data_IF_954486479464
#
_entry.id   IF_954486479464
#
_cell.length_a   1.000
_cell.length_b   1.000
_cell.length_c   1.000
_cell.angle_alpha   90.00
_cell.angle_beta   90.00
_cell.angle_gamma   90.00
#
_symmetry.space_group_name_H-M   'P 1'
#
loop_
_entity.id
_entity.type
_entity.pdbx_description
1 polymer ?
#
# COMPACT_ATOMS: atom_id res chain seq x y z
N UNK A 1 19.39 -3.20 -51.01
CA UNK A 1 18.38 -3.84 -50.94
C UNK A 1 17.42 -3.45 -49.65
N UNK A 2 16.27 -3.13 -49.80
CA UNK A 2 15.75 -2.71 -48.18
C UNK A 2 14.99 -4.00 -47.79
N UNK A 3 15.33 -4.81 -46.79
CA UNK A 3 15.00 -5.80 -46.25
C UNK A 3 13.28 -5.52 -45.92
N UNK A 4 12.36 -6.17 -46.55
CA UNK A 4 11.44 -6.04 -46.75
C UNK A 4 10.53 -6.80 -45.13
N UNK A 5 9.86 -5.30 -44.75
CA UNK A 5 9.04 -5.94 -43.24
C UNK A 5 8.15 -6.99 -42.98
N UNK A 6 8.95 -8.09 -42.52
CA UNK A 6 8.28 -9.13 -42.37
C UNK A 6 7.38 -9.32 -41.54
N UNK A 7 6.45 -9.57 -41.38
CA UNK A 7 5.40 -10.23 -40.36
C UNK A 7 6.03 -11.28 -39.37
N UNK A 8 5.97 -11.33 -37.93
CA UNK A 8 6.29 -12.99 -37.41
C UNK A 8 4.72 -12.74 -36.83
N UNK A 9 4.88 -13.97 -36.30
CA UNK A 9 4.04 -14.80 -35.89
C UNK A 9 4.27 -15.65 -34.55
N UNK A 10 4.15 -15.33 -33.03
CA UNK A 10 4.26 -15.78 -32.32
C UNK A 10 4.12 -17.58 -32.34
N UNK A 11 5.09 -18.26 -32.35
CA UNK A 11 5.10 -19.61 -32.11
C UNK A 11 4.40 -20.27 -30.95
N UNK A 12 5.74 -20.31 -29.89
CA UNK A 12 5.86 -20.42 -29.08
C UNK A 12 6.52 -19.44 -27.63
N UNK A 13 5.56 -19.52 -26.51
CA UNK A 13 6.31 -18.86 -25.50
C UNK A 13 6.55 -19.73 -24.45
N UNK A 14 7.99 -19.45 -23.92
CA UNK A 14 8.73 -20.62 -22.98
C UNK A 14 8.88 -19.69 -21.43
N UNK A 15 9.04 -19.77 -20.52
CA UNK A 15 9.50 -19.37 -19.17
C UNK A 15 11.02 -19.88 -18.41
N UNK A 16 11.54 -19.11 -18.04
CA UNK A 16 12.75 -19.36 -17.53
C UNK A 16 13.52 -18.59 -16.24
N UNK A 17 13.17 -19.49 -15.07
CA UNK A 17 12.83 -18.60 -13.88
C UNK A 17 13.65 -18.17 -12.95
N UNK A 18 14.57 -19.23 -13.06
CA UNK A 18 15.74 -19.01 -13.03
C UNK A 18 17.32 -18.50 -13.77
N UNK A 19 16.82 -17.60 -14.04
CA UNK A 19 18.05 -16.94 -15.29
C UNK A 19 18.49 -16.29 -14.77
N UNK A 20 20.02 -16.29 -14.73
CA UNK A 20 21.01 -15.44 -13.98
C UNK A 20 22.37 -15.06 -15.04
N UNK A 21 22.09 -13.34 -15.42
CA UNK A 21 22.86 -12.92 -16.21
C UNK A 21 24.29 -13.19 -16.44
N UNK A 22 24.57 -12.83 -14.80
CA UNK A 22 26.07 -13.54 -14.92
C UNK A 22 26.63 -14.85 -15.24
N UNK A 23 25.76 -15.71 -14.97
CA UNK A 23 25.96 -17.15 -15.49
C UNK A 23 25.68 -17.19 -17.08
N UNK A 24 24.92 -16.65 -17.62
CA UNK A 24 24.82 -17.31 -18.78
C UNK A 24 25.60 -16.13 -19.92
N UNK A 25 26.48 -15.22 -19.74
CA UNK A 25 27.35 -14.62 -20.08
C UNK A 25 28.93 -15.12 -20.26
N UNK A 26 29.30 -16.01 -18.95
CA UNK A 26 30.08 -16.76 -18.60
C UNK A 26 30.24 -18.21 -19.57
N UNK A 27 28.87 -18.88 -18.91
CA UNK A 27 29.15 -20.20 -19.43
C UNK A 27 28.49 -20.54 -20.68
N UNK A 28 27.82 -19.72 -21.14
CA UNK A 28 26.74 -19.61 -22.65
C UNK A 28 25.80 -21.39 -21.93
N UNK A 29 25.14 -21.34 -21.32
CA UNK A 29 24.68 -22.50 -20.51
C UNK A 29 23.42 -22.04 -19.51
N UNK A 30 22.69 -22.20 -19.58
CA UNK A 30 21.41 -21.84 -18.96
C UNK A 30 20.66 -23.36 -18.05
N UNK A 31 21.25 -23.30 -16.60
CA UNK A 31 21.16 -24.55 -15.98
C UNK A 31 19.32 -24.40 -16.06
N UNK A 32 18.95 -25.61 -16.49
CA UNK A 32 17.61 -25.80 -15.53
C UNK A 32 17.81 -27.07 -15.50
N UNK A 33 16.55 -27.69 -14.48
CA UNK A 33 16.95 -28.81 -13.70
C UNK A 33 15.41 -30.07 -13.79
N UNK A 34 14.91 -29.16 -14.04
CA UNK A 34 13.29 -29.32 -14.21
C UNK A 34 12.20 -28.35 -15.02
N UNK A 35 11.04 -29.14 -15.16
CA UNK A 35 10.44 -28.43 -16.38
C UNK A 35 8.43 -28.17 -15.54
N UNK A 36 7.31 -27.79 -15.73
CA UNK A 36 6.32 -27.44 -16.15
C UNK A 36 5.44 -27.43 -16.80
N UNK A 37 4.51 -27.48 -17.30
CA UNK A 37 3.37 -27.65 -18.59
C UNK A 37 2.09 -26.78 -17.51
N UNK A 38 1.99 -25.56 -17.44
CA UNK A 38 0.58 -24.34 -17.32
C UNK A 38 0.24 -23.70 -18.10
N UNK A 39 -0.78 -24.46 -18.85
CA UNK A 39 -1.94 -23.23 -19.42
C UNK A 39 -1.41 -23.49 -21.37
N UNK A 40 -0.59 -24.50 -21.62
CA UNK A 40 0.11 -24.33 -22.37
C UNK A 40 1.69 -23.94 -22.73
N UNK A 41 1.94 -23.01 -21.19
CA UNK A 41 3.03 -22.88 -21.33
C UNK A 41 4.26 -23.65 -20.70
N UNK A 42 5.36 -24.09 -21.45
CA UNK A 42 6.41 -24.62 -20.11
C UNK A 42 6.75 -23.57 -19.65
N UNK A 43 7.19 -23.78 -18.20
CA UNK A 43 8.26 -23.46 -17.15
C UNK A 43 9.45 -24.04 -16.91
N UNK A 44 10.33 -23.83 -16.85
CA UNK A 44 11.78 -24.08 -16.63
C UNK A 44 12.25 -23.62 -15.91
N UNK A 45 12.82 -24.25 -14.62
CA UNK A 45 13.17 -23.89 -13.45
C UNK A 45 14.61 -24.80 -12.60
N UNK A 46 15.12 -23.70 -11.87
CA UNK A 46 16.12 -24.93 -11.33
C UNK A 46 15.89 -25.44 -10.00
N UNK A 47 15.49 -25.29 -9.19
CA UNK A 47 15.33 -26.23 -8.03
C UNK A 47 13.80 -26.38 -7.60
N UNK A 48 13.17 -24.92 -7.22
CA UNK A 48 11.64 -24.78 -6.58
C UNK A 48 10.91 -23.61 -7.14
N UNK A 49 10.23 -23.70 -7.82
CA UNK A 49 9.00 -22.77 -8.12
C UNK A 49 9.16 -21.70 -7.59
N UNK A 50 9.60 -20.83 -8.09
CA UNK A 50 9.89 -19.58 -7.17
C UNK A 50 8.64 -18.46 -7.25
N UNK A 51 8.00 -18.07 -7.86
CA UNK A 51 6.73 -17.92 -8.37
C UNK A 51 5.60 -18.77 -8.37
N UNK A 52 4.28 -18.37 -8.49
CA UNK A 52 2.85 -18.99 -8.87
C UNK A 52 2.95 -19.54 -10.36
N UNK A 53 2.63 -20.13 -11.25
CA UNK A 53 2.61 -20.06 -12.60
C UNK A 53 1.18 -19.25 -12.85
N UNK A 54 0.29 -19.25 -12.26
CA UNK A 54 -0.59 -18.52 -12.53
C UNK A 54 -0.13 -16.57 -12.58
N UNK A 55 0.78 -16.17 -11.88
CA UNK A 55 1.66 -15.06 -11.85
C UNK A 55 2.36 -15.11 -12.59
N UNK A 56 2.80 -15.88 -13.62
CA UNK A 56 3.74 -15.74 -14.82
C UNK A 56 2.87 -15.46 -15.98
N UNK A 57 2.13 -16.38 -16.10
CA UNK A 57 0.88 -16.39 -17.50
C UNK A 57 0.08 -14.93 -17.29
N UNK A 58 -0.49 -14.84 -15.85
CA UNK A 58 -1.40 -13.48 -15.68
C UNK A 58 -0.67 -12.08 -16.42
N UNK A 59 0.75 -11.99 -16.22
CA UNK A 59 1.29 -11.10 -16.28
C UNK A 59 2.02 -10.64 -18.07
N UNK A 60 1.86 -12.29 -18.48
CA UNK A 60 2.28 -12.46 -19.49
C UNK A 60 0.92 -11.21 -20.95
N UNK A 61 1.56 -10.83 -21.94
CA UNK A 61 1.04 -10.18 -22.88
C UNK A 61 1.37 -10.61 -24.32
N UNK A 62 2.47 -11.50 -24.42
CA UNK A 62 2.70 -12.25 -25.22
C UNK A 62 1.87 -13.51 -25.50
N UNK A 63 1.02 -13.58 -27.11
CA UNK A 63 0.47 -14.69 -26.87
C UNK A 63 0.48 -15.85 -27.72
N UNK A 64 0.58 -16.74 -28.00
CA UNK A 64 1.19 -17.92 -29.61
C UNK A 64 0.08 -17.32 -30.00
N UNK A 65 0.43 -17.73 -31.11
CA UNK A 65 -0.55 -17.61 -32.54
C UNK A 65 -1.29 -16.40 -32.90
N UNK A 66 -0.45 -15.34 -32.30
CA UNK A 66 -0.91 -13.98 -32.30
C UNK A 66 0.12 -13.15 -33.15
N UNK A 67 0.05 -12.57 -34.09
CA UNK A 67 1.42 -11.01 -34.81
C UNK A 67 1.70 -10.82 -33.55
N UNK A 68 3.33 -10.98 -33.97
CA UNK A 68 4.05 -10.18 -33.27
C UNK A 68 4.25 -8.48 -32.76
N UNK A 69 3.52 -8.09 -31.63
CA UNK A 69 3.29 -6.69 -30.84
C UNK A 69 4.31 -5.95 -30.45
N UNK A 70 5.12 -5.05 -30.37
CA UNK A 70 5.87 -4.05 -29.79
C UNK A 70 5.24 -3.54 -28.17
N UNK A 71 4.35 -3.12 -28.55
CA UNK A 71 3.36 -2.77 -27.68
C UNK A 71 2.89 -3.98 -26.31
N UNK A 72 3.09 -5.18 -26.67
CA UNK A 72 2.74 -5.88 -25.81
C UNK A 72 3.93 -6.53 -25.02
N UNK A 73 4.96 -7.00 -26.09
CA UNK A 73 6.34 -7.11 -25.66
C UNK A 73 6.92 -6.02 -24.37
N UNK A 74 6.11 -4.65 -24.71
CA UNK A 74 6.55 -3.50 -23.43
C UNK A 74 5.62 -3.68 -22.09
N UNK A 75 4.28 -3.93 -22.68
CA UNK A 75 3.08 -4.51 -21.68
C UNK A 75 3.96 -5.08 -20.68
N UNK A 76 4.49 -6.34 -21.32
CA UNK A 76 4.68 -7.70 -20.68
C UNK A 76 5.95 -7.08 -19.47
N UNK A 77 7.24 -6.41 -20.19
CA UNK A 77 7.91 -5.90 -19.17
C UNK A 77 7.66 -5.21 -18.04
N UNK A 78 6.86 -4.53 -18.57
CA UNK A 78 5.86 -3.33 -17.40
C UNK A 78 4.98 -4.16 -16.11
N UNK A 79 4.78 -4.96 -16.38
CA UNK A 79 3.57 -6.13 -15.86
C UNK A 79 5.10 -6.55 -15.19
N UNK A 80 5.94 -7.90 -15.30
CA UNK A 80 7.15 -8.27 -14.58
C UNK A 80 7.80 -7.07 -13.68
N UNK A 81 8.50 -5.84 -13.82
CA UNK A 81 8.95 -4.72 -13.56
C UNK A 81 8.09 -4.52 -12.38
N UNK A 82 6.63 -4.57 -12.05
CA UNK A 82 5.79 -4.32 -10.93
C UNK A 82 5.90 -5.21 -9.60
N UNK A 83 6.55 -6.20 -10.21
CA UNK A 83 6.71 -7.70 -9.20
C UNK A 83 8.18 -7.79 -8.47
N UNK A 84 7.77 -7.10 -7.33
CA UNK A 84 9.20 -6.79 -6.20
C UNK A 84 10.04 -8.17 -5.87
N UNK A 85 9.32 -9.70 -6.06
CA UNK A 85 10.46 -10.76 -6.35
C UNK A 85 10.92 -10.81 -7.86
N UNK A 86 11.35 -9.59 -8.61
CA UNK A 86 12.23 -10.08 -10.08
C UNK A 86 12.98 -9.26 -9.34
N UNK A 87 13.93 -9.24 -10.16
CA UNK A 87 15.02 -8.16 -10.16
C UNK A 87 15.19 -7.75 -11.61
N UNK A 88 15.31 -8.52 -12.68
CA UNK A 88 15.18 -8.38 -13.77
C UNK A 88 14.45 -9.27 -15.07
N UNK A 89 14.12 -8.67 -16.21
CA UNK A 89 13.21 -9.53 -17.20
C UNK A 89 13.59 -9.26 -17.96
N UNK A 90 14.18 -10.14 -18.34
CA UNK A 90 14.73 -10.19 -20.34
C UNK A 90 14.03 -11.36 -21.31
N UNK A 91 13.36 -10.81 -22.41
CA UNK A 91 12.41 -11.13 -23.41
C UNK A 91 13.02 -11.41 -24.60
N UNK A 92 13.79 -12.53 -25.12
CA UNK A 92 14.44 -12.75 -26.19
C UNK A 92 13.12 -13.69 -27.36
N UNK A 93 13.70 -13.32 -28.31
CA UNK A 93 12.83 -13.93 -29.93
C UNK A 93 13.79 -14.48 -30.58
N UNK A 94 13.47 -16.39 -30.71
CA UNK A 94 14.24 -17.00 -31.93
C UNK A 94 13.54 -16.71 -32.95
N UNK A 95 13.92 -16.87 -33.68
CA UNK A 95 13.35 -17.48 -35.84
C UNK A 95 13.31 -18.80 -35.42
N UNK A 96 12.18 -19.41 -35.90
CA UNK A 96 11.67 -20.81 -36.07
C UNK A 96 12.67 -21.40 -37.82
N UNK A 97 13.76 -21.91 -37.80
CA UNK A 97 14.69 -21.59 -39.01
C UNK A 97 13.62 -22.79 -39.99
N UNK A 98 12.41 -23.82 -39.77
CA UNK A 98 12.87 -24.64 -40.24
C UNK A 98 10.64 -24.41 -40.80
N UNK A 99 9.93 -23.29 -41.38
CA UNK A 99 8.78 -22.97 -41.13
C UNK A 99 8.82 -21.97 -42.34
N UNK A 100 7.99 -22.30 -43.57
CA UNK A 100 7.46 -21.94 -44.36
C UNK A 100 6.59 -19.98 -43.89
N UNK A 101 6.40 -19.64 -42.91
CA UNK A 101 5.75 -18.71 -42.32
C UNK A 101 7.02 -18.00 -41.12
N UNK A 102 7.06 -16.88 -41.09
CA UNK A 102 8.14 -15.86 -40.35
C UNK A 102 7.37 -16.31 -38.82
N UNK A 103 7.88 -17.26 -38.01
CA UNK A 103 7.58 -18.09 -36.68
C UNK A 103 8.36 -17.30 -35.62
N UNK A 104 7.97 -16.90 -34.22
CA UNK A 104 9.10 -16.37 -33.28
C UNK A 104 8.68 -17.46 -32.64
N UNK A 105 9.64 -17.74 -31.59
CA UNK A 105 9.60 -18.33 -30.55
C UNK A 105 10.22 -17.49 -29.60
N UNK A 106 9.52 -17.14 -28.01
CA UNK A 106 9.92 -16.21 -27.27
C UNK A 106 10.18 -16.91 -25.53
N UNK A 107 11.07 -16.56 -25.47
CA UNK A 107 11.84 -17.25 -24.19
C UNK A 107 11.34 -15.55 -23.17
N UNK A 108 10.66 -16.07 -22.17
CA UNK A 108 10.74 -14.62 -20.79
C UNK A 108 11.79 -15.15 -19.66
N UNK A 109 12.57 -14.78 -19.59
CA UNK A 109 13.82 -14.97 -18.59
C UNK A 109 13.53 -13.95 -17.37
N UNK A 110 13.54 -14.74 -15.83
CA UNK A 110 13.08 -14.14 -15.24
C UNK A 110 14.06 -14.11 -13.76
N UNK A 111 14.81 -12.95 -13.54
CA UNK A 111 15.58 -13.23 -12.70
C UNK A 111 15.23 -12.96 -11.59
N UNK A 112 15.37 -13.80 -10.21
CA UNK A 112 14.89 -13.77 -9.13
C UNK A 112 15.56 -12.02 -8.21
N UNK A 113 14.37 -11.35 -7.38
CA UNK A 113 15.41 -10.37 -6.25
C UNK A 113 15.28 -11.53 -4.70
N UNK A 114 16.07 -10.24 -4.02
CA UNK A 114 16.45 -10.62 -2.45
C UNK A 114 14.97 -10.90 -2.29
N UNK A 115 14.84 -11.90 -1.49
CA UNK A 115 13.59 -11.99 -0.63
C UNK A 115 12.78 -11.42 0.29
N UNK A 116 14.52 -11.03 1.18
CA UNK A 116 14.34 -10.57 2.41
C UNK A 116 15.08 -9.34 2.70
N UNK A 117 15.41 -8.21 3.30
CA UNK A 117 15.79 -7.51 3.37
C UNK A 117 15.42 -6.44 5.07
N UNK A 118 16.57 -6.27 5.30
CA UNK A 118 16.49 -5.71 6.86
C UNK A 118 17.28 -4.22 7.09
N UNK A 119 16.43 -3.08 7.40
CA UNK A 119 16.93 -2.06 7.14
C UNK A 119 16.91 -1.07 8.60
N UNK A 120 17.99 -0.59 8.92
CA UNK A 120 18.32 0.24 10.75
C UNK A 120 18.30 1.67 9.99
N UNK A 121 17.52 2.24 11.04
CA UNK A 121 17.98 3.39 10.84
C UNK A 121 17.55 4.18 12.37
N UNK A 122 18.81 5.17 11.96
CA UNK A 122 18.99 6.09 14.06
C UNK A 122 19.09 7.85 13.36
N UNK A 123 18.34 8.17 13.82
CA UNK A 123 18.24 9.32 13.72
C UNK A 123 18.46 10.59 14.97
N UNK A 124 19.61 11.31 14.82
CA UNK A 124 19.26 12.51 16.47
C UNK A 124 18.01 13.94 15.94
N UNK A 125 17.41 13.91 17.05
CA UNK A 125 16.60 15.26 16.80
C UNK A 125 16.61 15.91 17.91
N UNK A 126 16.36 17.54 17.38
CA UNK A 126 16.20 18.65 17.92
C UNK A 126 15.16 18.95 17.72
N UNK A 127 14.25 19.42 18.87
CA UNK A 127 12.59 20.13 18.47
C UNK A 127 12.90 21.34 19.89
N UNK A 128 12.56 22.56 19.13
CA UNK A 128 12.40 23.78 19.67
C UNK A 128 13.70 23.60 21.02
N UNK A 129 14.74 23.08 21.33
CA UNK A 129 15.78 23.00 21.79
C UNK A 129 16.07 21.72 22.98
N UNK A 130 14.80 21.13 22.82
CA UNK A 130 14.77 19.49 23.18
C UNK A 130 15.67 19.05 22.44
N UNK A 131 16.75 17.55 23.20
CA UNK A 131 17.47 16.65 22.23
C UNK A 131 16.53 15.61 22.42
N UNK A 132 16.63 14.54 21.39
CA UNK A 132 16.16 13.52 21.49
C UNK A 132 17.19 12.65 20.23
N UNK A 133 16.66 11.53 20.44
CA UNK A 133 17.22 10.57 19.42
C UNK A 133 15.82 9.19 19.07
N UNK A 134 16.05 8.91 18.00
CA UNK A 134 15.19 7.83 17.49
C UNK A 134 16.17 6.76 16.45
N UNK A 135 15.27 5.84 16.77
CA UNK A 135 15.79 4.19 16.49
C UNK A 135 14.43 3.52 15.41
N UNK A 136 14.62 2.83 14.59
CA UNK A 136 13.62 1.79 14.00
C UNK A 136 14.36 0.70 12.92
N UNK A 137 13.96 -0.25 12.64
CA UNK A 137 14.52 -1.25 12.24
C UNK A 137 13.20 -1.46 11.72
N UNK A 138 13.59 -2.06 10.07
CA UNK A 138 12.19 -2.61 9.27
C UNK A 138 12.89 -4.20 8.59
N UNK A 139 11.88 -4.82 8.29
CA UNK A 139 11.75 -6.27 7.49
C UNK A 139 10.96 -6.19 6.75
N UNK A 140 11.57 -6.85 5.84
CA UNK A 140 10.79 -7.00 4.60
C UNK A 140 10.81 -8.13 3.59
N UNK A 141 9.44 -8.59 3.63
CA UNK A 141 9.47 -9.74 2.87
C UNK A 141 8.86 -9.60 1.34
N UNK A 142 9.46 -9.90 0.10
CA UNK A 142 8.84 -9.64 -1.09
C UNK A 142 8.49 -10.56 -1.74
N UNK A 143 7.99 -12.02 -1.06
CA UNK A 143 7.60 -13.28 -2.14
C UNK A 143 6.68 -13.84 -1.31
N UNK A 144 5.99 -13.40 -0.11
CA UNK A 144 5.49 -14.10 0.83
C UNK A 144 4.22 -15.34 1.02
N UNK A 145 3.58 -15.41 -0.14
CA UNK A 145 2.93 -16.22 -0.81
C UNK A 145 2.95 -16.61 -2.41
N UNK A 146 4.38 -16.41 -2.61
CA UNK A 146 4.83 -17.08 -3.71
C UNK A 146 4.42 -15.97 -5.38
N UNK A 147 3.61 -14.87 -4.85
CA UNK A 147 2.42 -13.66 -5.73
C UNK A 147 3.08 -12.67 -5.78
N UNK A 148 4.78 -12.68 -5.65
CA UNK A 148 5.12 -11.50 -5.56
C UNK A 148 4.24 -10.31 -4.60
N UNK A 149 3.71 -10.93 -3.39
CA UNK A 149 3.72 -10.07 -1.93
C UNK A 149 4.44 -9.63 -1.62
N UNK A 150 4.55 -7.89 -0.61
CA UNK A 150 5.59 -7.57 -0.26
C UNK A 150 5.15 -7.39 0.96
N UNK A 151 5.47 -8.37 2.06
CA UNK A 151 5.06 -8.05 3.51
C UNK A 151 6.13 -7.19 4.38
N UNK A 152 5.91 -6.08 4.86
CA UNK A 152 6.88 -5.29 5.20
C UNK A 152 6.11 -5.01 6.91
N UNK A 153 7.45 -4.87 7.63
CA UNK A 153 7.12 -4.81 9.18
C UNK A 153 8.17 -3.71 9.99
N UNK A 154 7.82 -2.84 10.62
CA UNK A 154 8.77 -1.86 11.11
C UNK A 154 8.45 -1.91 12.57
N UNK A 155 9.50 -1.17 13.30
CA UNK A 155 9.18 -0.62 14.75
C UNK A 155 10.41 0.66 14.70
N UNK A 156 9.59 1.39 15.20
CA UNK A 156 10.28 2.58 16.05
C UNK A 156 9.95 2.68 17.62
N UNK A 157 11.09 3.52 17.59
CA UNK A 157 11.58 3.95 19.40
C UNK A 157 11.94 5.02 18.92
N UNK A 158 11.30 6.04 19.79
CA UNK A 158 11.78 7.03 19.83
C UNK A 158 11.71 7.61 21.52
N UNK A 159 12.98 8.76 22.17
CA UNK A 159 13.36 9.39 22.77
C UNK A 159 13.33 10.80 22.63
N UNK A 160 13.14 11.59 24.15
CA UNK A 160 13.67 13.35 23.47
C UNK A 160 13.34 13.50 24.93
N UNK A 161 14.72 14.56 25.48
CA UNK A 161 14.31 15.16 26.79
C UNK A 161 13.86 15.91 26.66
N UNK A 162 12.93 16.66 27.46
CA UNK A 162 12.19 17.75 27.21
C UNK A 162 12.46 18.58 28.44
N UNK A 163 13.09 19.69 28.38
CA UNK A 163 13.24 20.84 28.57
C UNK A 163 12.40 22.08 28.90
N UNK A 164 12.23 22.55 30.40
CA UNK A 164 11.91 23.79 30.60
C UNK A 164 10.57 23.64 30.87
N UNK A 165 9.62 22.43 31.35
CA UNK A 165 8.25 22.66 32.06
C UNK A 165 8.65 22.91 33.65
N UNK A 166 8.08 23.73 34.47
CA UNK A 166 8.54 23.86 35.54
C UNK A 166 7.47 23.20 36.31
N UNK A 167 6.69 22.14 35.75
CA UNK A 167 6.07 21.50 36.45
C UNK A 167 7.02 19.83 37.47
N UNK A 168 6.82 19.71 38.49
CA UNK A 168 6.98 18.54 39.16
C UNK A 168 6.99 17.00 38.35
N UNK A 169 7.01 16.78 36.99
CA UNK A 169 6.77 15.61 36.18
C UNK A 169 7.95 15.60 35.52
N UNK A 170 9.39 15.02 36.10
CA UNK A 170 9.96 14.85 35.33
C UNK A 170 9.68 13.92 34.24
N UNK A 171 8.96 14.09 33.41
CA UNK A 171 8.51 12.47 32.18
C UNK A 171 8.93 13.33 30.71
N UNK A 172 9.87 12.26 30.18
CA UNK A 172 10.90 12.92 28.56
C UNK A 172 9.57 12.20 27.78
N UNK A 173 9.64 12.88 26.40
CA UNK A 173 9.08 12.01 25.77
C UNK A 173 9.47 10.59 25.29
N UNK A 174 8.38 9.84 24.86
CA UNK A 174 8.76 8.55 24.86
C UNK A 174 7.71 7.67 23.59
N UNK A 175 8.12 7.42 22.54
CA UNK A 175 7.27 6.91 21.24
C UNK A 175 7.65 5.46 21.27
N UNK A 176 6.87 4.84 21.22
CA UNK A 176 6.99 3.10 20.43
C UNK A 176 6.18 2.97 19.51
N UNK A 177 6.52 2.86 18.16
CA UNK A 177 5.69 2.53 16.72
C UNK A 177 5.87 1.30 16.47
N UNK A 178 4.90 0.48 15.93
CA UNK A 178 5.29 -0.94 15.50
C UNK A 178 3.85 -0.38 14.29
N UNK A 179 4.34 -1.09 12.82
CA UNK A 179 4.14 -0.96 11.32
C UNK A 179 4.04 -2.07 10.65
N UNK A 180 2.79 -2.99 10.14
CA UNK A 180 2.51 -3.87 9.42
C UNK A 180 1.94 -3.69 8.37
N UNK A 181 2.60 -3.95 6.78
CA UNK A 181 2.22 -3.73 5.85
C UNK A 181 1.98 -4.47 4.49
N UNK A 182 1.22 -5.42 4.37
CA UNK A 182 1.12 -6.49 2.96
C UNK A 182 0.72 -5.69 1.57
N UNK A 183 1.46 -5.71 0.76
CA UNK A 183 1.12 -5.18 -0.65
C UNK A 183 0.75 -6.74 -1.60
N UNK A 184 -0.30 -6.85 -2.10
CA UNK A 184 -0.54 -7.66 -2.97
C UNK A 184 -0.59 -6.99 -4.47
N UNK A 185 0.44 -7.39 -5.63
CA UNK A 185 0.19 -6.94 -6.76
C UNK A 185 -0.66 -7.06 -7.71
N UNK A 186 -2.03 -7.16 -7.22
CA UNK A 186 -2.47 -7.41 -8.04
C UNK A 186 -4.48 -6.82 -6.82
N UNK A 187 -5.36 -6.79 -7.34
CA UNK A 187 -6.86 -6.47 -7.30
C UNK A 187 -7.73 -7.36 -6.62
N UNK A 188 -7.79 -7.68 -5.80
CA UNK A 188 -8.36 -8.43 -4.22
C UNK A 188 -9.75 -8.44 -3.79
N UNK A 189 -10.90 -7.31 -4.69
CA UNK A 189 -11.70 -7.46 -4.46
C UNK A 189 -13.10 -8.85 -5.31
N UNK A 190 -13.80 -9.00 -3.88
CA UNK A 190 -14.01 -10.27 -4.19
C UNK A 190 -15.39 -10.11 -5.45
N UNK A 191 -16.08 -8.97 -5.04
CA UNK A 191 -16.89 -8.91 -6.11
C UNK A 191 -16.94 -8.50 -7.72
N UNK A 192 -15.84 -8.78 -8.50
CA UNK A 192 -15.67 -8.24 -9.92
C UNK A 192 -14.78 -9.22 -10.53
N UNK A 193 -15.21 -9.26 -11.71
CA UNK A 193 -14.81 -10.35 -12.98
C UNK A 193 -13.47 -10.24 -12.30
N UNK A 194 -12.98 -11.55 -13.34
CA UNK A 194 -11.34 -11.73 -13.31
C UNK A 194 -10.82 -10.48 -14.25
N UNK A 195 -11.72 -10.16 -15.81
CA UNK A 195 -11.18 -9.77 -16.88
C UNK A 195 -11.31 -8.18 -16.16
N UNK A 196 -12.15 -7.56 -15.10
CA UNK A 196 -11.91 -6.53 -14.46
C UNK A 196 -10.94 -6.16 -14.16
N UNK A 197 -10.12 -6.81 -13.32
CA UNK A 197 -9.19 -7.41 -12.82
C UNK A 197 -8.16 -7.05 -13.50
N UNK A 198 -7.81 -7.57 -14.22
CA UNK A 198 -6.67 -7.71 -15.42
C UNK A 198 -6.54 -6.58 -15.73
N UNK A 199 -7.67 -5.74 -16.68
CA UNK A 199 -7.74 -4.11 -17.03
C UNK A 199 -7.24 -3.40 -15.44
N UNK A 200 -8.08 -3.23 -15.09
CA UNK A 200 -7.44 -2.19 -13.84
C UNK A 200 -6.03 -2.04 -13.54
N UNK A 201 -5.87 -3.25 -13.54
CA UNK A 201 -3.97 -3.58 -12.66
C UNK A 201 -3.92 -2.93 -11.61
N UNK A 202 -4.70 -2.84 -10.53
CA UNK A 202 -4.51 -2.41 -9.33
C UNK A 202 -3.63 -3.13 -7.86
N UNK A 203 -3.18 -2.86 -7.53
CA UNK A 203 -2.32 -3.29 -6.03
C UNK A 203 -4.12 -2.86 -4.99
N UNK A 204 -3.06 -4.21 -4.03
CA UNK A 204 -4.19 -4.26 -3.23
C UNK A 204 -3.33 -4.08 -1.48
N UNK A 205 -3.27 -3.32 -1.05
CA UNK A 205 -2.71 -2.92 0.19
C UNK A 205 -3.57 -3.35 1.47
N UNK A 206 -3.00 -4.13 2.77
CA UNK A 206 -3.81 -3.69 4.01
C UNK A 206 -2.42 -3.01 4.96
N UNK A 207 -2.69 -2.54 6.00
CA UNK A 207 -2.34 -1.70 6.76
C UNK A 207 -2.53 -1.66 8.02
N UNK A 208 -1.57 -2.54 9.26
CA UNK A 208 -1.84 -1.71 10.90
C UNK A 208 -0.79 -1.35 10.86
N UNK A 209 -0.76 -0.05 11.92
CA UNK A 209 -0.46 0.46 12.70
C UNK A 209 -0.85 1.06 14.14
N UNK A 210 -0.12 0.80 14.76
CA UNK A 210 0.17 1.09 16.45
C UNK A 210 1.58 2.22 16.42
N UNK A 211 0.75 2.83 17.29
CA UNK A 211 1.84 4.47 17.82
C UNK A 211 1.43 4.64 19.59
N UNK A 212 2.77 4.73 20.51
CA UNK A 212 2.23 4.49 21.78
C UNK A 212 3.04 6.13 21.76
N UNK A 213 2.57 7.02 22.55
CA UNK A 213 3.27 8.14 22.75
C UNK A 213 2.78 8.67 24.44
N UNK A 214 4.10 8.93 25.06
CA UNK A 214 3.85 9.40 26.26
C UNK A 214 4.78 10.91 25.89
N UNK A 215 3.73 11.63 26.60
CA UNK A 215 4.76 13.18 26.79
C UNK A 215 4.33 13.41 28.50
N UNK A 216 4.85 15.11 28.69
CA UNK A 216 4.62 15.50 30.11
C UNK A 216 3.24 15.20 30.43
N UNK A 217 1.71 16.17 29.42
CA UNK A 217 1.22 16.42 29.29
C UNK A 217 0.17 14.98 28.79
N UNK A 218 0.30 14.26 28.28
CA UNK A 218 -0.52 13.28 28.37
C UNK A 218 0.42 12.02 27.35
N UNK A 219 -0.55 11.01 27.79
CA UNK A 219 -0.37 9.80 27.32
C UNK A 219 -1.41 9.18 26.18
N UNK A 220 -0.84 9.11 24.94
CA UNK A 220 -1.68 8.78 23.60
C UNK A 220 -1.45 7.49 23.02
N UNK A 221 -2.19 6.86 22.82
CA UNK A 221 -2.62 5.57 21.66
C UNK A 221 -3.17 5.30 20.29
N UNK A 222 -2.55 5.56 19.48
CA UNK A 222 -3.22 5.45 18.03
C UNK A 222 -2.86 3.92 17.73
N UNK A 223 -4.24 3.37 17.44
CA UNK A 223 -4.13 2.40 16.12
C UNK A 223 -4.91 2.25 15.32
N UNK A 224 -4.05 1.78 14.28
CA UNK A 224 -4.87 2.31 12.75
C UNK A 224 -5.31 0.67 11.96
N UNK A 225 -5.95 0.57 11.27
CA UNK A 225 -5.86 -0.32 10.54
C UNK A 225 -6.72 0.11 8.84
N UNK A 226 -6.21 -0.16 7.71
CA UNK A 226 -6.42 0.35 6.47
C UNK A 226 -6.41 -0.98 5.35
N UNK A 227 -7.28 -0.55 4.46
CA UNK A 227 -7.67 -1.75 3.03
C UNK A 227 -7.31 -0.30 2.41
N UNK A 228 -6.56 -0.30 1.33
CA UNK A 228 -6.83 0.01 -0.15
C UNK A 228 -6.31 -0.29 -1.22
N UNK A 229 -6.95 0.18 -2.61
CA UNK A 229 -6.44 0.42 -4.00
C UNK A 229 -5.79 1.10 -4.22
N UNK A 230 -4.65 0.73 -5.35
CA UNK A 230 -3.75 1.84 -6.15
C UNK A 230 -3.76 1.40 -7.52
N UNK A 231 -4.18 2.25 -8.74
CA UNK A 231 -3.54 1.81 -9.73
C UNK A 231 -3.36 3.16 -10.62
N UNK A 232 -2.59 3.15 -11.88
CA UNK A 232 -2.13 3.91 -12.72
C UNK A 232 -2.53 3.56 -14.08
N UNK A 233 -2.78 4.87 -14.48
CA UNK A 233 -3.46 4.78 -16.00
C UNK A 233 -2.38 5.66 -16.72
N UNK A 234 -2.57 5.68 -18.41
CA UNK A 234 -2.39 6.53 -19.35
C UNK A 234 -0.51 6.50 -19.11
N UNK A 235 0.39 5.55 -18.75
CA UNK A 235 1.72 5.75 -18.75
C UNK A 235 2.29 6.19 -17.29
N UNK A 236 1.44 6.13 -16.38
CA UNK A 236 1.17 6.06 -15.12
C UNK A 236 1.14 8.26 -14.78
N UNK A 237 0.71 8.57 -15.79
CA UNK A 237 0.29 10.39 -15.81
C UNK A 237 -1.01 10.20 -15.01
N UNK A 238 -1.78 9.13 -14.74
CA UNK A 238 -3.20 9.21 -13.52
C UNK A 238 -2.73 7.82 -12.92
N UNK A 239 -2.54 8.52 -11.74
CA UNK A 239 -2.65 8.02 -10.02
C UNK A 239 -3.94 7.53 -9.79
N UNK A 240 -3.88 6.73 -9.44
CA UNK A 240 -5.86 6.64 -8.12
C UNK A 240 -5.27 5.86 -7.07
N UNK A 241 -6.37 6.15 -6.23
CA UNK A 241 -6.00 5.48 -4.78
C UNK A 241 -7.58 5.35 -4.48
N UNK A 242 -7.76 4.42 -3.81
CA UNK A 242 -9.72 4.03 -3.03
C UNK A 242 -8.64 3.68 -1.26
N UNK A 243 -8.96 4.17 -0.97
CA UNK A 243 -9.13 4.05 0.72
C UNK A 243 -10.42 3.01 1.21
N UNK A 244 -10.82 1.99 0.81
CA UNK A 244 -11.90 1.61 0.98
C UNK A 244 -12.25 1.28 2.78
N UNK A 245 -11.10 1.05 3.34
CA UNK A 245 -11.63 1.15 4.93
C UNK A 245 -10.66 2.01 5.29
N UNK A 246 -10.62 2.91 6.24
CA UNK A 246 -9.26 3.60 6.83
C UNK A 246 -10.45 3.71 8.55
N UNK A 247 -9.35 3.12 9.73
CA UNK A 247 -10.22 3.09 11.07
C UNK A 247 -8.98 3.34 11.72
N UNK A 248 -8.90 4.59 12.25
CA UNK A 248 -7.98 5.19 13.25
C UNK A 248 -9.02 5.08 14.69
N UNK A 249 -8.36 4.39 15.41
CA UNK A 249 -8.70 4.23 17.18
C UNK A 249 -7.71 5.24 17.78
N UNK A 250 -7.80 6.09 18.70
CA UNK A 250 -6.94 7.27 19.09
C UNK A 250 -8.32 7.23 20.85
N UNK A 251 -6.90 6.44 21.72
CA UNK A 251 -7.18 6.30 23.11
C UNK A 251 -5.99 7.14 23.82
N UNK A 252 -6.93 8.13 24.96
CA UNK A 252 -5.63 8.59 25.34
C UNK A 252 -6.20 8.08 27.03
N UNK A 253 -4.87 7.05 27.63
CA UNK A 253 -5.18 6.39 28.71
C UNK A 253 -4.94 7.70 29.97
N UNK A 254 -3.75 8.55 29.96
CA UNK A 254 -3.83 9.67 31.17
C UNK A 254 -3.50 11.09 30.22
N UNK A 255 -4.26 11.80 30.97
CA UNK A 255 -3.74 13.19 30.76
C UNK A 255 -3.58 13.83 31.77
N UNK A 256 -2.25 14.62 32.48
CA UNK A 256 -2.03 15.77 33.28
C UNK A 256 -2.95 16.34 33.93
N UNK A 257 -3.24 16.58 34.74
CA UNK A 257 -4.29 17.26 35.52
C UNK A 257 -4.20 18.29 35.42
N UNK A 258 -2.84 18.91 35.74
CA UNK A 258 -2.87 20.04 35.60
C UNK A 258 -2.34 21.06 34.36
N UNK A 259 -2.81 20.30 33.57
CA UNK A 259 -2.43 20.57 31.52
C UNK A 259 -4.10 20.43 31.93
N UNK A 260 -5.09 19.48 32.12
CA UNK A 260 -6.08 19.84 32.16
C UNK A 260 -6.92 20.95 32.57
N UNK A 261 -6.67 21.22 33.55
CA UNK A 261 -7.00 22.17 34.14
C UNK A 261 -7.05 23.59 33.80
N UNK A 262 -5.60 23.50 33.03
CA UNK A 262 -5.07 25.04 33.00
C UNK A 262 -5.36 25.08 30.98
N UNK A 263 -5.81 24.31 30.33
CA UNK A 263 -5.93 24.07 29.25
C UNK A 263 -7.12 23.57 28.36
N UNK A 264 -7.82 22.63 29.12
CA UNK A 264 -8.92 22.00 28.75
C UNK A 264 -10.23 21.94 29.55
N UNK A 265 -9.86 22.54 30.51
CA UNK A 265 -11.00 22.82 31.33
C UNK A 265 -11.97 24.08 31.24
N UNK A 266 -11.01 25.53 30.46
CA UNK A 266 -11.75 26.95 30.12
C UNK A 266 -12.31 26.88 28.89
N UNK A 267 -13.58 26.89 29.16
CA UNK A 267 -14.95 27.80 27.90
C UNK A 267 -14.00 28.40 26.56
N UNK A 268 -13.37 28.65 27.09
CA UNK A 268 -12.48 29.53 25.38
C UNK A 268 -11.56 28.46 24.95
N UNK A 269 -11.66 26.96 24.76
CA UNK A 269 -10.90 26.23 24.03
C UNK A 269 -11.12 25.29 23.83
N UNK A 270 -12.75 25.47 23.19
CA UNK A 270 -13.50 24.05 22.91
C UNK A 270 -12.90 22.45 22.09
N UNK A 271 -12.21 24.00 20.88
CA UNK A 271 -11.42 23.25 19.89
C UNK A 271 -10.53 22.14 20.20
N UNK A 272 -9.40 22.49 21.37
CA UNK A 272 -8.06 22.23 22.11
C UNK A 272 -8.88 20.71 22.75
N UNK A 273 -9.67 20.37 24.06
CA UNK A 273 -10.18 19.93 24.72
C UNK A 273 -11.10 18.92 23.69
N UNK A 274 -11.54 18.93 22.33
CA UNK A 274 -11.42 18.23 21.41
C UNK A 274 -10.82 16.73 20.66
N UNK A 275 -9.24 17.82 20.91
CA UNK A 275 -8.27 16.70 20.38
C UNK A 275 -7.98 16.10 21.64
N UNK A 276 -8.10 16.47 22.59
CA UNK A 276 -7.78 15.08 23.70
C UNK A 276 -8.82 14.16 24.10
N UNK A 277 -9.65 13.65 23.03
CA UNK A 277 -11.12 13.23 23.69
C UNK A 277 -10.50 11.86 22.61
N UNK A 278 -11.13 10.74 23.37
CA UNK A 278 -11.08 9.55 22.43
C UNK A 278 -11.85 9.36 21.30
N UNK A 279 -11.45 9.03 20.44
CA UNK A 279 -11.68 8.62 18.96
C UNK A 279 -11.85 7.40 17.71
N UNK A 280 -13.18 7.20 17.92
CA UNK A 280 -12.88 5.84 16.93
C UNK A 280 -13.43 6.45 15.27
N UNK A 281 -12.23 6.40 14.38
CA UNK A 281 -12.81 7.30 13.08
C UNK A 281 -13.09 6.31 11.84
N UNK A 282 -13.85 6.29 11.19
CA UNK A 282 -14.22 5.48 9.86
C UNK A 282 -14.14 6.18 9.10
N UNK A 283 -13.43 6.26 8.15
CA UNK A 283 -13.24 6.55 7.04
C UNK A 283 -13.02 6.00 5.51
N UNK A 284 -13.85 6.42 4.33
CA UNK A 284 -13.48 6.22 2.95
C UNK A 284 -12.77 6.84 2.56
N UNK A 285 -11.81 6.79 1.44
CA UNK A 285 -11.51 7.87 0.39
C UNK A 285 -11.09 7.83 -0.51
N UNK A 286 -11.04 8.99 -1.77
CA UNK A 286 -10.39 8.30 -2.84
C UNK A 286 -9.21 9.92 -3.18
N UNK A 287 -8.68 9.29 -3.57
CA UNK A 287 -7.01 10.32 -4.34
C UNK A 287 -7.04 10.10 -5.59
N UNK A 288 -6.86 11.26 -6.11
CA UNK A 288 -6.52 10.99 -7.84
C UNK A 288 -5.00 12.35 -7.76
N UNK A 289 -4.48 11.76 -8.96
CA UNK A 289 -2.88 12.83 -9.12
C UNK A 289 -2.90 12.67 -10.54
N UNK A 290 -2.85 13.77 -11.73
CA UNK A 290 -2.37 14.10 -12.35
C UNK A 290 -1.54 14.33 -12.42
N UNK A 291 -0.42 14.04 -13.23
CA UNK A 291 0.79 14.59 -13.72
C UNK A 291 1.43 14.61 -15.48
N UNK A 292 1.25 16.13 -15.81
CA UNK A 292 1.39 16.13 -17.14
C UNK A 292 2.55 15.69 -17.69
N UNK A 293 3.57 15.31 -17.01
CA UNK A 293 4.85 14.84 -17.75
C UNK A 293 5.04 13.45 -17.41
N UNK A 294 4.53 12.81 -16.92
CA UNK A 294 4.17 11.36 -16.78
C UNK A 294 5.67 10.92 -16.72
N UNK A 295 5.99 9.50 -17.86
CA UNK A 295 7.05 9.08 -17.85
C UNK A 295 7.93 9.63 -19.15
N UNK A 296 7.29 10.91 -19.49
CA UNK A 296 7.92 11.30 -20.72
C UNK A 296 9.38 12.41 -20.04
N UNK A 297 9.64 12.46 -18.98
CA UNK A 297 11.01 13.31 -18.23
C UNK A 297 11.63 12.05 -18.28
N UNK A 298 11.71 10.47 -18.58
CA UNK A 298 12.87 9.61 -18.40
C UNK A 298 13.11 9.79 -19.81
N UNK A 299 12.94 10.18 -20.74
CA UNK A 299 13.22 10.16 -22.25
C UNK A 299 13.57 11.93 -22.63
N UNK A 300 14.93 12.29 -21.79
CA UNK A 300 15.56 13.49 -22.44
C UNK A 300 14.97 14.64 -23.67
N UNK A 301 13.55 14.72 -23.37
CA UNK A 301 13.38 15.76 -24.32
C UNK A 301 12.38 16.93 -23.93
N UNK A 302 13.67 17.91 -23.60
CA UNK A 302 13.38 18.78 -23.54
C UNK A 302 12.60 19.51 -22.50
N UNK A 303 13.03 20.43 -21.48
CA UNK A 303 12.55 21.30 -20.08
C UNK A 303 11.20 21.43 -21.06
N UNK A 304 9.86 21.41 -20.83
CA UNK A 304 8.33 21.73 -20.80
C UNK A 304 8.07 21.97 -19.88
N UNK A 305 6.94 22.34 -19.79
CA UNK A 305 6.57 22.96 -18.36
C UNK A 305 5.82 21.88 -17.64
N UNK A 306 5.90 21.51 -16.89
CA UNK A 306 4.92 20.12 -16.00
C UNK A 306 4.21 21.13 -14.77
N UNK A 307 3.16 20.30 -14.74
CA UNK A 307 1.67 20.25 -13.49
C UNK A 307 1.14 19.41 -13.29
N UNK A 308 0.83 19.36 -11.79
CA UNK A 308 0.36 18.05 -11.05
C UNK A 308 -0.88 18.91 -10.60
N UNK A 309 -1.98 17.55 -10.85
CA UNK A 309 -3.19 18.10 -10.20
C UNK A 309 -3.35 16.69 -9.11
N UNK A 310 -4.06 17.44 -7.82
CA UNK A 310 -4.15 16.65 -6.84
C UNK A 310 -5.43 16.71 -6.37
N UNK A 311 -6.40 15.59 -6.78
CA UNK A 311 -7.66 15.70 -5.39
C UNK A 311 -7.86 15.07 -4.93
N UNK A 312 -8.17 15.26 -3.36
CA UNK A 312 -8.95 14.37 -2.25
C UNK A 312 -9.98 14.50 -2.17
N UNK A 313 -11.00 13.17 -1.63
CA UNK A 313 -12.43 13.39 -1.27
C UNK A 313 -12.03 12.28 -0.42
N UNK A 314 -12.90 12.35 0.91
CA UNK A 314 -12.94 11.87 1.79
C UNK A 314 -14.06 11.82 2.65
N UNK A 315 -14.81 10.66 2.86
CA UNK A 315 -15.73 10.77 3.96
C UNK A 315 -15.71 10.06 5.28
N UNK A 316 -15.87 10.65 6.50
CA UNK A 316 -15.79 9.95 7.98
C UNK A 316 -17.40 9.85 8.57
N UNK A 317 -17.80 8.43 8.93
CA UNK A 317 -18.63 7.58 9.17
C UNK A 317 -19.94 7.26 8.23
N UNK A 318 -19.93 7.62 7.18
CA UNK A 318 -20.91 7.47 6.31
C UNK A 318 -20.94 5.81 6.26
N UNK A 319 -19.70 5.46 5.85
CA UNK A 319 -19.75 3.82 5.63
C UNK A 319 -20.40 3.53 6.93
N UNK A 320 -19.86 3.47 8.40
CA UNK A 320 -20.29 2.63 8.95
C UNK A 320 -21.87 2.74 9.71
N UNK A 321 -22.24 3.78 9.74
CA UNK A 321 -23.67 4.36 9.34
C UNK A 321 -24.17 3.02 8.20
N UNK A 322 -24.23 3.01 6.84
CA UNK A 322 -24.44 2.43 5.97
C UNK A 322 -24.68 0.51 6.37
N UNK A 323 -23.18 0.01 6.70
CA UNK A 323 -23.05 -1.13 7.11
C UNK A 323 -23.52 -1.53 8.62
N UNK A 324 -23.91 -1.17 9.28
CA UNK A 324 -24.83 -0.86 10.80
C UNK A 324 -26.22 -1.20 9.63
N UNK A 325 -26.66 0.27 8.81
CA UNK A 325 -28.34 -0.02 8.31
C UNK A 325 -28.64 -1.08 8.16
N UNK A 326 -27.10 -1.67 7.18
CA UNK A 326 -27.73 -3.37 6.32
C UNK A 326 -27.51 -3.77 7.29
N UNK A 327 -26.93 -4.03 8.44
CA UNK A 327 -26.41 -5.53 9.66
C UNK A 327 -27.49 -5.38 10.65
N UNK A 328 -28.69 -4.52 10.27
CA UNK A 328 -29.84 -4.69 11.38
C UNK A 328 -29.62 -3.90 12.23
N UNK A 329 -29.01 -2.96 12.87
CA UNK A 329 -28.76 -1.70 13.89
C UNK A 329 -30.44 -2.20 14.26
N UNK A 330 -30.59 -2.43 15.54
CA UNK A 330 -31.51 -1.96 16.61
C UNK A 330 -31.37 -1.15 17.32
N UNK A 331 -32.26 -0.31 17.82
CA UNK A 331 -32.20 0.44 18.86
C UNK A 331 -32.60 0.05 20.13
N UNK A 332 -31.45 0.50 21.58
CA UNK A 332 -31.90 -0.36 22.32
C UNK A 332 -32.90 0.44 23.35
N UNK A 333 -33.50 0.00 24.20
CA UNK A 333 -34.70 1.10 24.83
C UNK A 333 -34.69 2.60 25.13
N UNK A 334 -33.13 2.85 25.21
CA UNK A 334 -32.15 4.44 25.72
C UNK A 334 -32.68 4.84 24.56
N UNK A 335 -32.96 4.39 22.99
CA UNK A 335 -32.81 5.30 21.92
C UNK A 335 -31.82 4.24 21.08
N UNK A 336 -30.79 4.36 21.38
CA UNK A 336 -29.39 4.63 20.98
C UNK A 336 -29.23 3.02 20.09
N UNK A 337 -28.32 3.11 18.72
CA UNK A 337 -27.80 2.33 17.75
C UNK A 337 -27.46 1.08 18.51
N UNK A 338 -27.04 0.01 18.45
CA UNK A 338 -26.26 -1.10 19.08
C UNK A 338 -26.23 -1.60 17.46
N UNK A 339 -25.18 -2.46 17.23
CA UNK A 339 -24.37 -3.76 16.92
C UNK A 339 -24.05 -4.30 17.37
N UNK A 340 -24.45 -5.82 17.41
CA UNK A 340 -23.82 -6.57 18.44
C UNK A 340 -24.00 -6.56 19.58
N UNK A 341 -25.12 -5.68 20.26
CA UNK A 341 -25.25 -5.55 21.55
C UNK A 341 -24.47 -4.07 22.05
N UNK A 342 -23.24 -3.47 21.36
CA UNK A 342 -22.10 -2.49 21.15
C UNK A 342 -23.06 -1.08 21.31
N UNK A 343 -23.21 -0.39 22.12
CA UNK A 343 -23.69 1.33 21.63
C UNK A 343 -22.77 1.46 21.17
N UNK A 344 -23.10 2.38 20.02
CA UNK A 344 -22.78 2.83 18.73
C UNK A 344 -22.84 4.43 18.98
N UNK A 345 -23.37 4.70 20.37
CA UNK A 345 -23.11 6.30 20.61
C UNK A 345 -21.90 7.09 20.61
N UNK A 346 -21.15 5.91 21.27
CA UNK A 346 -19.85 6.52 21.74
C UNK A 346 -18.97 6.78 20.96
N UNK A 347 -19.64 6.14 19.79
CA UNK A 347 -18.52 5.94 18.73
C UNK A 347 -18.69 7.00 17.23
N UNK A 348 -20.08 8.11 17.51
CA UNK A 348 -20.87 8.98 16.39
C UNK A 348 -20.74 10.40 16.88
N UNK A 349 -20.27 10.48 18.16
CA UNK A 349 -20.34 11.63 18.69
C UNK A 349 -19.35 12.34 18.16
N UNK A 350 -18.94 12.35 16.57
CA UNK A 350 -18.57 13.31 16.36
C UNK A 350 -18.89 14.36 15.84
N UNK A 351 -20.49 14.79 15.69
CA UNK A 351 -21.09 15.96 15.58
C UNK A 351 -22.14 15.84 16.26
N UNK A 352 -22.59 15.50 17.73
CA UNK A 352 -23.86 15.97 18.63
C UNK A 352 -23.20 16.93 18.89
N UNK A 353 -24.17 18.42 19.04
CA UNK A 353 -23.93 19.24 19.74
C UNK A 353 -24.50 19.08 21.43
N UNK A 354 -23.40 19.48 22.16
CA UNK A 354 -23.13 19.27 23.42
C UNK A 354 -24.46 19.32 23.77
N UNK A 355 -25.52 18.78 25.15
CA UNK A 355 -26.67 18.67 25.58
C UNK A 355 -27.22 19.68 26.35
N UNK A 356 -28.05 20.55 25.97
CA UNK A 356 -28.43 22.13 26.09
C UNK A 356 -28.05 21.76 28.06
N UNK A 357 -27.66 23.14 28.40
CA UNK A 357 -26.69 23.24 29.77
C UNK A 357 -28.14 23.04 30.49
N UNK A 358 -28.39 22.00 31.75
CA UNK A 358 -29.79 21.97 32.50
C UNK A 358 -30.29 23.26 33.07
N UNK A 359 -31.40 23.29 33.12
CA UNK A 359 -32.27 24.51 33.37
C UNK A 359 -31.66 25.15 34.58
N UNK A 360 -31.71 26.53 34.78
CA UNK A 360 -30.87 27.34 35.72
C UNK A 360 -31.98 26.94 36.96
N UNK A 361 -31.80 26.63 38.43
CA UNK A 361 -32.45 26.15 39.13
C UNK A 361 -33.55 28.10 39.23
N UNK A 362 -34.95 27.69 39.69
CA UNK A 362 -35.42 29.16 40.44
C UNK A 362 -35.01 29.80 40.84
N UNK A 363 -34.12 31.12 40.62
CA UNK A 363 -34.09 32.26 41.55
C UNK A 363 -35.35 32.48 42.54
N UNK A 364 -35.06 32.44 44.01
CA UNK A 364 -35.26 32.96 45.25
C UNK A 364 -35.28 34.29 45.38
#
# INVERSE_FOLDING_TARGET
>A
TPQNHRQYTINKVSFITDYNVLQASTQNSIEVNDSLHYKGFPIYYKDKLYLRPKVLTNNLRITPGTLYNEQNVQRTYSNYGRLQALKYTNIRFFEVQQSDSAKLNAYVMLTRGKHQSVSFEVEGTNSAGDLGAAASVAFQHRNMFKGSETFMFKLRGAYEAVSGLQSSLNQDYIELGAEATINFPRFMFPFVSSDFKRRIRATTEFGLQYNYQMRPEFTRIVASAGWSYKWGVQQQRSQHRIDLLDINYLYMPSIDQTFKEDYLEKDENYILKYNYEDRFIVRTGYSYIYNSAGRALMNNSGIGNSYTIRLNFESAGNLLYAVAKLGGMKKNASGEYTLLNIPFAQYLKGDSPPPPPPPLPPRN
#
